data_IF_738460800189
#
_entry.id   IF_738460800189
#
_cell.length_a   1.000
_cell.length_b   1.000
_cell.length_c   1.000
_cell.angle_alpha   90.00
_cell.angle_beta   90.00
_cell.angle_gamma   90.00
#
_symmetry.space_group_name_H-M   'P 1'
#
loop_
_entity.id
_entity.type
_entity.pdbx_description
1 polymer ?
#
# COMPACT_ATOMS: atom_id res chain seq x y z
N UNK A 1 -66.30 -25.09 16.37
CA UNK A 1 -65.69 -26.13 15.41
C UNK A 1 -65.95 -25.63 14.32
N UNK A 2 -63.64 -26.00 14.09
CA UNK A 2 -63.07 -25.56 12.93
C UNK A 2 -63.64 -26.11 11.82
N UNK A 3 -63.88 -25.76 10.78
CA UNK A 3 -62.24 -25.98 9.92
C UNK A 3 -62.11 -24.80 8.37
N UNK A 4 -61.89 -24.44 8.12
CA UNK A 4 -60.95 -23.96 6.57
C UNK A 4 -59.83 -22.80 6.66
N UNK A 5 -58.75 -23.21 6.38
CA UNK A 5 -57.98 -23.49 5.01
C UNK A 5 -56.87 -23.21 5.18
N UNK A 6 -56.20 -24.62 4.80
CA UNK A 6 -54.75 -25.07 4.16
C UNK A 6 -54.14 -23.93 3.04
N UNK A 7 -53.52 -23.14 3.18
CA UNK A 7 -52.63 -22.26 2.08
C UNK A 7 -51.57 -23.61 1.96
N UNK A 8 -51.37 -23.98 0.92
CA UNK A 8 -50.60 -24.80 0.61
C UNK A 8 -49.85 -23.57 -1.13
N UNK A 9 -48.63 -22.99 -0.85
CA UNK A 9 -48.24 -22.22 -1.82
C UNK A 9 -47.66 -23.25 -3.35
N UNK A 10 -47.88 -22.77 -4.26
CA UNK A 10 -47.58 -23.79 -5.42
C UNK A 10 -45.97 -23.76 -5.81
N UNK A 11 -45.49 -25.15 -5.99
CA UNK A 11 -43.72 -25.96 -6.11
C UNK A 11 -43.24 -24.54 -7.09
N UNK A 12 -44.11 -23.82 -7.79
CA UNK A 12 -43.62 -23.23 -8.85
C UNK A 12 -43.11 -22.23 -8.62
N UNK A 13 -43.10 -21.22 -7.19
CA UNK A 13 -42.29 -19.97 -7.27
C UNK A 13 -41.19 -20.13 -6.11
N UNK A 14 -40.85 -21.59 -6.29
CA UNK A 14 -39.73 -22.12 -5.30
C UNK A 14 -38.47 -21.71 -6.52
N UNK A 15 -39.06 -22.69 -7.50
CA UNK A 15 -37.91 -22.82 -9.18
C UNK A 15 -37.37 -21.19 -9.49
N UNK A 16 -38.52 -20.86 -9.73
CA UNK A 16 -38.02 -19.28 -10.14
C UNK A 16 -37.21 -18.21 -9.58
N UNK A 17 -37.09 -18.68 -7.76
CA UNK A 17 -36.37 -18.01 -7.21
C UNK A 17 -34.96 -18.28 -6.70
N UNK A 18 -34.95 -20.17 -7.12
CA UNK A 18 -34.03 -20.78 -7.38
C UNK A 18 -33.01 -20.82 -8.59
N UNK A 19 -33.23 -20.39 -9.76
CA UNK A 19 -32.72 -19.96 -10.64
C UNK A 19 -32.32 -18.52 -11.06
N UNK A 20 -32.85 -17.44 -10.00
CA UNK A 20 -32.15 -15.93 -10.41
C UNK A 20 -30.72 -15.98 -9.18
N UNK A 21 -31.12 -16.53 -8.46
CA UNK A 21 -30.19 -16.03 -7.34
C UNK A 21 -28.63 -16.35 -7.52
N UNK A 22 -28.55 -17.57 -8.45
CA UNK A 22 -26.59 -18.07 -9.05
C UNK A 22 -26.47 -16.51 -10.06
N UNK A 23 -27.40 -16.16 -10.43
CA UNK A 23 -26.81 -15.35 -12.02
C UNK A 23 -26.49 -13.67 -11.33
N UNK A 24 -26.82 -13.59 -10.19
CA UNK A 24 -26.59 -12.37 -9.36
C UNK A 24 -25.33 -11.96 -9.09
N UNK A 25 -24.77 -13.24 -8.70
CA UNK A 25 -23.98 -13.37 -7.44
C UNK A 25 -22.02 -13.25 -8.88
N UNK A 26 -22.72 -13.52 -9.68
CA UNK A 26 -21.59 -13.70 -11.34
C UNK A 26 -20.81 -11.69 -11.65
N UNK A 27 -21.75 -10.98 -10.97
CA UNK A 27 -21.65 -9.86 -11.63
C UNK A 27 -21.46 -9.11 -10.69
N UNK A 28 -20.21 -9.35 -9.45
CA UNK A 28 -19.61 -8.40 -8.20
C UNK A 28 -18.36 -8.42 -9.06
N UNK A 29 -17.84 -7.18 -9.39
CA UNK A 29 -16.93 -7.10 -10.23
C UNK A 29 -15.65 -7.24 -8.89
N UNK A 30 -15.07 -7.96 -9.24
CA UNK A 30 -13.53 -8.55 -8.43
C UNK A 30 -12.51 -7.12 -8.10
N UNK A 31 -12.83 -6.28 -7.49
CA UNK A 31 -12.27 -5.30 -7.32
C UNK A 31 -11.22 -5.69 -6.13
N UNK A 32 -10.22 -6.67 -6.67
CA UNK A 32 -8.55 -6.52 -6.15
C UNK A 32 -7.88 -4.98 -6.09
N UNK A 33 -8.63 -4.10 -5.18
CA UNK A 33 -7.65 -2.84 -5.05
C UNK A 33 -6.38 -3.42 -4.51
N UNK A 34 -5.25 -3.32 -5.28
CA UNK A 34 -3.98 -2.85 -5.04
C UNK A 34 -4.31 -1.86 -4.01
N UNK A 35 -4.27 -2.10 -2.62
CA UNK A 35 -4.25 -0.59 -1.72
C UNK A 35 -2.32 -0.84 -1.86
N UNK A 36 -2.52 0.17 -2.78
CA UNK A 36 -0.90 1.32 -2.76
C UNK A 36 -1.09 2.46 -2.12
N UNK A 37 -0.39 2.50 -0.51
CA UNK A 37 -1.05 3.79 -0.02
C UNK A 37 -0.49 4.76 -0.61
N UNK A 38 -1.34 5.93 -1.29
CA UNK A 38 -1.13 7.26 -1.48
C UNK A 38 -0.33 7.82 -0.86
N UNK A 39 0.65 8.48 -1.38
CA UNK A 39 1.67 9.66 -0.55
C UNK A 39 0.97 10.22 -1.04
N UNK A 40 1.01 11.30 0.20
CA UNK A 40 1.11 12.47 -0.26
C UNK A 40 2.61 13.88 -0.24
N UNK A 41 2.53 14.04 -1.09
CA UNK A 41 3.54 15.30 -1.48
C UNK A 41 3.47 16.31 -1.31
N UNK A 42 4.28 17.01 -0.49
CA UNK A 42 4.57 18.75 0.23
C UNK A 42 4.85 19.44 -0.75
N UNK A 43 5.76 18.80 -1.73
CA UNK A 43 5.11 19.72 -3.29
C UNK A 43 6.26 18.42 -4.32
N UNK A 44 6.00 19.16 -5.82
CA UNK A 44 6.49 18.70 -7.02
C UNK A 44 8.12 18.25 -7.03
N UNK A 45 9.02 18.67 -6.68
CA UNK A 45 10.32 18.28 -6.35
C UNK A 45 10.49 17.21 -5.95
N UNK A 46 9.36 17.28 -4.55
CA UNK A 46 9.40 15.02 -4.21
C UNK A 46 8.99 14.78 -4.63
N UNK A 47 7.81 15.16 -5.24
CA UNK A 47 7.40 14.12 -6.18
C UNK A 47 7.83 13.33 -7.18
N UNK A 48 8.97 14.06 -8.25
CA UNK A 48 9.60 14.15 -9.16
C UNK A 48 10.89 13.28 -8.82
N UNK A 49 11.58 13.57 -7.77
CA UNK A 49 12.46 13.04 -7.18
C UNK A 49 12.11 10.95 -6.78
N UNK A 50 11.30 11.15 -5.94
CA UNK A 50 10.18 9.49 -5.66
C UNK A 50 10.00 8.72 -6.91
N UNK A 51 9.76 9.61 -8.16
CA UNK A 51 8.94 8.81 -8.52
C UNK A 51 10.09 8.19 -9.69
N UNK A 52 11.17 9.27 -10.18
CA UNK A 52 12.52 8.71 -10.61
C UNK A 52 13.44 7.85 -10.07
N UNK A 53 12.83 7.64 -8.63
CA UNK A 53 14.61 7.02 -7.47
C UNK A 53 13.90 5.22 -7.63
N UNK A 54 12.66 5.53 -7.08
CA UNK A 54 11.12 4.79 -6.78
C UNK A 54 10.45 3.89 -7.41
N UNK A 55 9.60 5.06 -8.56
CA UNK A 55 8.75 5.09 -8.48
C UNK A 55 7.35 5.20 -7.56
N UNK A 56 7.77 5.85 -6.42
CA UNK A 56 7.34 6.01 -5.23
C UNK A 56 6.40 5.09 -4.85
N UNK A 57 7.52 4.05 -4.17
CA UNK A 57 7.10 2.99 -3.64
C UNK A 57 8.64 2.74 -3.16
N UNK A 58 8.45 1.68 -1.82
CA UNK A 58 9.44 1.01 -1.41
C UNK A 58 10.20 -0.28 -2.04
N UNK A 59 11.04 -0.21 -2.19
CA UNK A 59 11.57 -1.36 -3.84
C UNK A 59 12.71 -1.75 -3.11
N UNK A 60 12.83 -1.49 -1.61
CA UNK A 60 14.70 -2.14 -0.82
C UNK A 60 15.28 -1.42 -1.39
N UNK A 61 17.01 -2.21 -1.35
CA UNK A 61 18.38 -1.79 -1.87
C UNK A 61 18.50 -1.95 -3.33
N UNK A 62 19.55 -1.12 -3.84
CA UNK A 62 19.94 -1.93 -4.53
C UNK A 62 21.26 -0.35 -4.86
N UNK A 63 22.73 -1.27 -5.38
CA UNK A 63 23.37 -0.06 -6.33
C UNK A 63 23.47 0.46 -7.44
N UNK A 64 23.86 2.00 -6.91
CA UNK A 64 24.00 2.81 -8.73
C UNK A 64 24.83 2.69 -9.28
N UNK A 65 25.15 3.09 -10.25
CA UNK A 65 26.42 2.54 -11.09
C UNK A 65 28.13 2.89 -11.09
N UNK A 66 27.86 3.42 -9.76
CA UNK A 66 29.19 4.04 -8.91
C UNK A 66 29.33 2.81 -8.19
N UNK A 67 28.17 1.72 -7.59
CA UNK A 67 28.38 0.82 -6.60
C UNK A 67 28.26 1.42 -5.23
N UNK A 68 27.29 2.75 -5.23
CA UNK A 68 26.14 2.72 -4.32
C UNK A 68 25.33 2.13 -3.92
N UNK A 69 25.13 1.39 -3.00
CA UNK A 69 23.87 1.36 -2.27
C UNK A 69 22.93 2.49 -1.93
N UNK A 70 21.50 1.96 -2.26
CA UNK A 70 20.44 3.48 -2.01
C UNK A 70 19.20 2.81 -1.66
N UNK A 71 18.83 2.97 -0.93
CA UNK A 71 17.26 2.22 -0.57
C UNK A 71 15.78 2.91 -0.54
N UNK A 72 14.94 2.39 -0.61
CA UNK A 72 13.47 2.59 -0.69
C UNK A 72 13.16 3.61 -1.65
N UNK A 73 12.09 4.56 -0.95
CA UNK A 73 11.51 5.74 -1.66
C UNK A 73 12.02 6.89 -2.70
N UNK A 74 13.46 6.86 -1.97
CA UNK A 74 14.30 7.86 -2.54
C UNK A 74 15.38 7.74 -2.58
N UNK A 75 15.93 6.56 -2.98
CA UNK A 75 17.05 5.54 -2.87
C UNK A 75 18.32 6.26 -1.81
N UNK A 76 18.08 6.22 -0.56
CA UNK A 76 18.43 6.88 0.34
C UNK A 76 20.22 6.22 0.63
N UNK A 77 21.01 6.97 1.00
CA UNK A 77 22.36 6.12 1.02
C UNK A 77 22.30 6.05 2.39
N UNK A 78 23.50 5.26 3.04
CA UNK A 78 23.74 5.22 4.50
C UNK A 78 24.16 6.81 4.96
N UNK A 79 25.27 6.97 3.92
CA UNK A 79 25.81 8.09 4.00
C UNK A 79 24.81 9.40 4.42
N UNK A 80 24.15 9.76 3.63
CA UNK A 80 23.13 10.64 3.26
C UNK A 80 22.49 10.52 4.40
N UNK A 81 21.73 9.44 4.77
CA UNK A 81 20.88 9.36 6.64
C UNK A 81 21.92 9.60 7.59
N UNK A 82 23.29 9.26 7.50
CA UNK A 82 24.31 10.10 8.75
C UNK A 82 23.88 11.57 8.34
N UNK A 83 23.95 12.06 7.19
CA UNK A 83 24.31 13.59 7.38
C UNK A 83 23.35 14.37 7.56
N UNK A 84 21.61 13.88 7.74
CA UNK A 84 20.49 14.40 7.95
C UNK A 84 20.06 14.04 9.40
N UNK A 85 21.21 13.76 10.29
CA UNK A 85 21.01 13.33 11.94
C UNK A 85 20.43 12.27 11.97
N UNK A 86 20.16 11.26 10.93
CA UNK A 86 19.52 9.76 11.55
C UNK A 86 18.20 9.81 12.22
N UNK A 87 16.95 10.61 11.46
CA UNK A 87 15.48 10.57 11.33
C UNK A 87 15.27 9.02 11.78
N UNK A 88 14.29 9.65 12.42
CA UNK A 88 13.49 8.01 13.41
C UNK A 88 14.37 6.72 14.03
N UNK A 89 15.70 7.18 14.14
CA UNK A 89 16.71 5.95 14.53
C UNK A 89 16.22 6.21 16.54
N UNK A 90 16.25 4.93 16.24
CA UNK A 90 15.84 4.94 18.34
C UNK A 90 17.88 4.34 19.15
N UNK A 91 17.64 5.09 20.19
CA UNK A 91 18.39 4.59 21.23
C UNK A 91 19.10 3.32 21.04
N UNK A 92 18.60 1.75 21.19
CA UNK A 92 19.25 0.68 20.56
C UNK A 92 19.25 0.39 19.38
N UNK A 93 18.53 0.87 18.07
CA UNK A 93 18.84 0.95 16.81
C UNK A 93 20.36 1.28 16.60
N UNK A 94 20.93 0.17 16.12
CA UNK A 94 22.16 0.55 14.96
C UNK A 94 21.72 1.10 13.72
N UNK A 95 22.85 1.81 13.21
CA UNK A 95 22.55 3.23 11.90
C UNK A 95 22.22 2.10 11.05
N UNK A 96 22.28 1.22 10.81
CA UNK A 96 22.11 0.66 9.31
C UNK A 96 20.83 0.25 9.48
N UNK A 97 20.05 -0.44 10.98
CA UNK A 97 18.89 -0.70 10.72
C UNK A 97 17.45 0.11 10.75
N UNK A 98 18.01 1.49 11.55
CA UNK A 98 17.37 2.91 11.38
C UNK A 98 17.68 3.20 9.75
N UNK A 99 18.25 3.70 9.61
CA UNK A 99 18.86 4.14 7.72
C UNK A 99 17.74 3.10 6.96
N UNK A 100 17.65 1.28 7.00
CA UNK A 100 16.60 1.01 6.14
C UNK A 100 15.40 1.58 6.45
N UNK A 101 15.33 1.29 7.50
CA UNK A 101 13.72 1.27 8.27
C UNK A 101 12.88 2.77 7.96
N UNK A 102 14.38 3.81 7.67
CA UNK A 102 13.77 5.06 7.06
C UNK A 102 13.32 5.27 5.93
N UNK A 103 14.45 4.64 4.86
CA UNK A 103 14.48 4.99 3.56
C UNK A 103 13.41 4.22 3.08
N UNK A 104 12.90 2.82 3.72
CA UNK A 104 11.59 2.23 3.15
C UNK A 104 10.04 3.60 3.65
N UNK A 105 10.32 4.39 4.31
CA UNK A 105 9.47 5.07 5.13
C UNK A 105 9.16 6.39 4.45
N UNK A 106 7.93 6.53 3.73
CA UNK A 106 8.26 8.18 2.92
C UNK A 106 8.42 9.40 3.78
N UNK A 107 7.59 9.21 4.76
CA UNK A 107 7.98 10.05 5.82
C UNK A 107 8.92 10.45 6.00
N UNK A 108 9.70 9.44 6.85
CA UNK A 108 11.29 9.48 7.15
C UNK A 108 11.99 10.02 6.45
N UNK A 109 12.13 9.35 5.35
CA UNK A 109 13.14 9.63 4.67
C UNK A 109 12.80 10.96 3.28
N UNK A 110 11.69 11.47 2.78
CA UNK A 110 11.37 12.74 2.75
C UNK A 110 11.37 13.73 3.75
N UNK A 111 11.80 13.76 5.11
CA UNK A 111 12.26 14.57 6.32
C UNK A 111 13.54 14.50 5.56
N UNK A 112 14.78 13.27 5.51
CA UNK A 112 16.19 13.26 5.19
C UNK A 112 16.25 14.14 4.35
N UNK A 113 15.40 14.16 2.92
CA UNK A 113 15.39 14.93 1.68
C UNK A 113 15.62 16.46 1.60
N UNK A 114 14.37 16.79 2.78
CA UNK A 114 14.17 18.01 3.01
C UNK A 114 15.14 18.93 3.75
N UNK A 115 15.80 18.32 4.55
CA UNK A 115 17.48 18.81 5.13
C UNK A 115 18.65 19.28 4.72
N UNK A 116 18.47 18.89 3.22
CA UNK A 116 19.49 18.64 2.35
C UNK A 116 19.60 20.02 1.78
#
# INVERSE_FOLDING_TARGET
MNHEVGFGAPTWTMYTLLLLVPFAALLAPSTSFLLFPQVEFDNECLRAMCIVDSGCRPKGCSDDANGRVGCGYFRLNMYQYKQCYQPGKRIEDDSEAAWLRCAEDYECSSQCIKHR
#
